data_IF_919786902671
#
_entry.id   IF_919786902671
#
_cell.length_a   1.000
_cell.length_b   1.000
_cell.length_c   1.000
_cell.angle_alpha   90.00
_cell.angle_beta   90.00
_cell.angle_gamma   90.00
#
_symmetry.space_group_name_H-M   'P 1'
#
loop_
_entity.id
_entity.type
_entity.pdbx_description
1 polymer ?
#
# COMPACT_ATOMS: atom_id res chain seq x y z
N UNK A 1 -9.61 48.59 18.77
CA UNK A 1 -9.49 47.71 19.57
C UNK A 1 -9.25 46.12 18.21
N UNK A 2 -9.67 46.28 16.80
CA UNK A 2 -9.47 45.06 15.97
C UNK A 2 -8.46 44.42 15.68
N UNK A 3 -7.10 45.90 15.76
CA UNK A 3 -6.11 45.25 15.09
C UNK A 3 -5.28 44.00 15.55
N UNK A 4 -5.63 43.87 17.41
CA UNK A 4 -4.97 43.09 18.21
C UNK A 4 -5.54 41.59 17.73
N UNK A 5 -6.64 41.63 17.66
CA UNK A 5 -7.20 40.29 17.16
C UNK A 5 -6.38 39.52 15.80
N UNK A 6 -6.49 40.51 14.79
CA UNK A 6 -6.04 40.00 13.28
C UNK A 6 -4.32 39.82 13.38
N UNK A 7 -4.04 40.39 14.36
CA UNK A 7 -2.48 40.29 14.58
C UNK A 7 -2.27 39.17 15.11
N UNK A 8 -3.04 38.64 16.06
CA UNK A 8 -2.99 37.07 16.93
C UNK A 8 -3.11 35.78 16.15
N UNK A 9 -4.76 36.01 15.09
CA UNK A 9 -4.68 35.37 14.73
C UNK A 9 -3.95 34.87 12.94
N UNK A 10 -3.02 35.91 12.77
CA UNK A 10 -1.83 35.64 11.57
C UNK A 10 -0.63 35.20 12.67
N UNK A 11 0.07 35.52 13.38
CA UNK A 11 0.86 34.65 14.07
C UNK A 11 0.55 33.51 14.83
N UNK A 12 -0.49 33.20 14.80
CA UNK A 12 -0.56 31.73 15.38
C UNK A 12 -1.04 30.92 14.06
N UNK A 13 -1.45 31.56 12.59
CA UNK A 13 -1.70 30.73 11.12
C UNK A 13 0.32 30.47 11.23
N UNK A 14 0.99 31.50 11.00
CA UNK A 14 2.48 31.29 10.48
C UNK A 14 3.13 30.52 11.80
N UNK A 15 2.64 30.23 12.84
CA UNK A 15 2.89 29.16 13.65
C UNK A 15 2.35 27.40 13.67
N UNK A 16 1.69 27.65 13.05
CA UNK A 16 0.79 26.52 12.43
C UNK A 16 1.77 26.02 11.41
N UNK A 17 1.25 26.92 9.86
CA UNK A 17 2.52 26.49 8.92
C UNK A 17 4.03 26.20 9.09
N UNK A 18 4.96 26.87 10.08
CA UNK A 18 6.02 26.08 10.48
C UNK A 18 6.01 25.38 11.01
N UNK A 19 5.25 24.33 12.15
CA UNK A 19 5.23 23.49 12.28
C UNK A 19 4.89 22.41 11.55
N UNK A 20 4.40 23.13 10.43
CA UNK A 20 3.74 21.65 9.42
C UNK A 20 4.60 21.38 8.37
N UNK A 21 5.21 22.59 7.94
CA UNK A 21 6.41 22.62 7.42
C UNK A 21 7.70 21.70 8.04
N UNK A 22 7.91 22.07 9.55
CA UNK A 22 8.96 21.44 10.15
C UNK A 22 8.46 19.59 9.97
N UNK A 23 7.43 19.48 10.50
CA UNK A 23 6.68 18.03 10.54
C UNK A 23 6.87 17.23 9.30
N UNK A 24 6.29 18.23 8.33
CA UNK A 24 6.17 17.16 7.14
C UNK A 24 7.96 16.86 6.72
N UNK A 25 8.96 18.05 6.67
CA UNK A 25 10.53 17.95 6.84
C UNK A 25 11.01 16.78 7.72
N UNK A 26 10.57 16.55 8.62
CA UNK A 26 10.86 15.05 9.52
C UNK A 26 10.12 14.18 8.84
N UNK A 27 9.26 14.09 8.64
CA UNK A 27 8.37 12.86 7.66
C UNK A 27 9.27 12.76 6.40
N UNK A 28 9.92 13.21 5.58
CA UNK A 28 10.23 13.10 4.88
C UNK A 28 11.59 12.80 4.45
N UNK A 29 12.45 13.11 5.78
CA UNK A 29 13.28 12.66 6.47
C UNK A 29 13.67 11.06 7.10
N UNK A 30 12.45 10.83 8.16
CA UNK A 30 12.53 9.23 8.12
C UNK A 30 12.24 8.28 7.30
N UNK A 31 13.41 8.18 6.21
CA UNK A 31 13.39 7.03 5.58
C UNK A 31 12.65 6.15 5.72
N UNK A 32 11.28 5.97 4.35
CA UNK A 32 10.38 5.17 4.62
C UNK A 32 10.76 3.65 4.87
N UNK A 33 10.73 3.46 5.82
CA UNK A 33 10.72 1.88 5.67
C UNK A 33 9.92 1.21 4.41
N UNK A 34 11.36 1.26 3.14
CA UNK A 34 10.24 -0.13 2.05
C UNK A 34 10.66 -1.04 2.51
N UNK A 35 9.12 -1.69 2.68
CA UNK A 35 8.80 -3.04 2.76
C UNK A 35 8.65 -3.86 1.60
N UNK A 36 9.50 -4.55 1.96
CA UNK A 36 10.01 -5.68 0.67
C UNK A 36 9.69 -6.80 1.05
N UNK A 37 9.76 -7.32 0.26
CA UNK A 37 9.46 -9.17 -0.21
C UNK A 37 10.08 -9.85 -0.93
N UNK A 38 10.35 -11.36 0.14
CA UNK A 38 11.31 -12.12 -0.44
C UNK A 38 10.45 -13.09 -1.88
N UNK A 39 10.92 -13.46 -2.66
CA UNK A 39 10.44 -14.67 -3.38
C UNK A 39 9.75 -15.41 -3.08
N UNK A 40 9.74 -16.00 -1.69
CA UNK A 40 8.95 -16.85 -1.26
C UNK A 40 7.67 -16.37 -0.51
N UNK A 41 7.93 -14.98 -0.15
CA UNK A 41 6.93 -14.43 -0.10
C UNK A 41 5.40 -13.95 -0.87
N UNK A 42 6.80 -13.90 -1.80
CA UNK A 42 5.63 -13.30 -3.21
C UNK A 42 5.01 -14.69 -3.87
N UNK A 43 5.48 -15.29 -3.59
CA UNK A 43 4.83 -16.84 -4.21
C UNK A 43 3.62 -16.99 -3.65
N UNK A 44 4.12 -16.80 -2.20
CA UNK A 44 3.18 -17.03 -1.00
C UNK A 44 1.65 -15.86 -1.34
N UNK A 45 1.96 -14.72 -1.52
CA UNK A 45 0.85 -13.57 -1.94
C UNK A 45 0.26 -14.02 -2.91
N UNK A 46 0.81 -14.31 -3.95
CA UNK A 46 0.51 -14.81 -5.25
C UNK A 46 -0.39 -15.70 -5.03
N UNK A 47 -0.41 -16.66 -4.25
CA UNK A 47 -0.80 -18.07 -4.62
C UNK A 47 -0.19 -18.93 -5.19
N UNK A 48 0.92 -19.02 -5.78
CA UNK A 48 1.21 -20.08 -6.37
C UNK A 48 2.88 -20.45 -5.64
N UNK A 49 2.94 -22.18 -6.22
CA UNK A 49 4.23 -22.48 -5.45
C UNK A 49 5.70 -21.73 -6.29
N UNK A 50 6.75 -21.69 -5.55
CA UNK A 50 7.85 -20.76 -5.24
C UNK A 50 8.77 -21.34 -6.84
N UNK A 51 8.70 -22.75 -6.88
CA UNK A 51 9.00 -23.33 -7.86
C UNK A 51 8.61 -23.06 -9.48
N UNK A 52 7.07 -22.41 -9.52
CA UNK A 52 6.47 -21.90 -9.97
C UNK A 52 7.01 -20.28 -10.21
N UNK A 53 6.82 -19.94 -9.70
CA UNK A 53 7.67 -18.09 -9.76
C UNK A 53 8.80 -18.51 -10.45
N UNK A 54 9.84 -19.21 -10.12
CA UNK A 54 11.20 -19.08 -10.03
C UNK A 54 11.24 -19.22 -11.36
N UNK A 55 10.15 -20.57 -11.95
CA UNK A 55 10.50 -20.54 -13.59
C UNK A 55 10.30 -19.86 -14.62
N UNK A 56 8.80 -19.11 -13.92
CA UNK A 56 8.22 -18.17 -13.99
C UNK A 56 8.89 -16.92 -14.81
N UNK A 57 9.85 -16.36 -13.22
CA UNK A 57 11.10 -15.32 -13.70
C UNK A 57 11.92 -15.71 -14.33
N UNK A 58 12.63 -17.39 -14.66
CA UNK A 58 13.75 -16.98 -16.19
C UNK A 58 12.53 -17.29 -17.18
N UNK A 59 11.26 -17.49 -17.62
CA UNK A 59 11.09 -17.59 -18.79
C UNK A 59 10.24 -16.03 -19.21
N UNK A 60 9.80 -15.32 -18.31
CA UNK A 60 9.63 -14.07 -19.01
C UNK A 60 10.70 -12.54 -18.63
N UNK A 61 11.04 -12.31 -20.08
CA UNK A 61 12.17 -10.81 -19.58
C UNK A 61 11.52 -9.65 -19.24
N UNK A 62 10.33 -9.35 -19.24
CA UNK A 62 9.55 -8.53 -18.06
C UNK A 62 9.53 -8.75 -16.78
N UNK A 63 9.89 -9.74 -16.34
CA UNK A 63 9.96 -9.89 -14.46
C UNK A 63 10.79 -9.33 -13.92
N UNK A 64 10.14 -8.53 -12.92
CA UNK A 64 11.18 -7.44 -11.86
C UNK A 64 12.06 -7.72 -11.89
N UNK A 65 13.48 -7.21 -12.21
CA UNK A 65 14.85 -7.73 -11.76
C UNK A 65 14.82 -7.75 -9.82
N UNK A 66 13.82 -6.83 -8.68
CA UNK A 66 14.25 -6.95 -7.37
C UNK A 66 15.64 -6.02 -6.84
N UNK A 67 15.73 -6.56 -5.84
CA UNK A 67 16.82 -5.69 -5.32
C UNK A 67 17.77 -7.05 -4.44
N UNK A 68 19.09 -7.08 -4.52
CA UNK A 68 19.49 -7.71 -3.25
C UNK A 68 20.04 -7.62 -2.25
N UNK A 69 19.22 -8.00 -1.32
CA UNK A 69 19.54 -7.87 0.68
C UNK A 69 20.84 -8.65 0.86
N UNK A 70 22.05 -8.75 1.06
CA UNK A 70 23.13 -9.75 1.31
C UNK A 70 22.78 -10.46 0.06
N UNK A 71 21.89 -12.32 0.36
CA UNK A 71 22.26 -13.15 -0.48
C UNK A 71 20.64 -13.43 -1.03
N UNK A 72 19.41 -12.28 -0.57
CA UNK A 72 18.37 -12.68 -0.57
C UNK A 72 17.71 -11.72 -1.66
N UNK A 73 17.05 -12.12 -2.84
CA UNK A 73 16.41 -11.03 -3.72
C UNK A 73 15.36 -10.98 -3.18
N UNK A 74 14.56 -10.01 -2.90
CA UNK A 74 13.90 -8.94 -2.92
C UNK A 74 12.97 -8.18 -3.55
N UNK A 75 11.66 -8.08 -3.11
CA UNK A 75 10.92 -6.95 -4.50
C UNK A 75 9.80 -5.79 -4.02
N UNK A 76 9.63 -4.82 -4.25
CA UNK A 76 8.55 -4.07 -3.87
C UNK A 76 7.18 -4.04 -3.92
N UNK A 77 6.63 -3.57 -3.31
CA UNK A 77 4.98 -3.79 -3.27
C UNK A 77 4.92 -3.60 -5.09
N UNK A 78 4.90 -2.26 -5.71
CA UNK A 78 4.91 -2.03 -7.00
C UNK A 78 5.61 -3.98 -7.96
N UNK A 79 7.06 -3.69 -8.24
CA UNK A 79 6.99 -5.13 -8.36
C UNK A 79 6.18 -6.47 -8.34
N UNK A 80 5.87 -6.88 -6.78
CA UNK A 80 5.38 -7.26 -6.32
C UNK A 80 3.69 -7.29 -7.31
N UNK A 81 2.95 -6.67 -7.66
CA UNK A 81 1.75 -6.18 -8.53
C UNK A 81 2.13 -6.56 -9.73
N UNK A 82 2.92 -5.91 -10.19
CA UNK A 82 3.57 -5.95 -11.82
C UNK A 82 4.13 -7.77 -11.92
N UNK A 83 4.07 -8.59 -11.20
CA UNK A 83 4.37 -9.92 -10.91
C UNK A 83 2.77 -10.25 -11.52
N UNK A 84 2.06 -9.89 -10.79
CA UNK A 84 0.55 -10.34 -10.52
C UNK A 84 -0.01 -9.83 -11.81
N UNK A 85 0.33 -8.96 -12.53
CA UNK A 85 -0.32 -8.46 -13.87
C UNK A 85 0.21 -9.35 -14.88
N UNK A 86 1.28 -10.20 -15.09
CA UNK A 86 2.27 -10.64 -15.72
C UNK A 86 1.67 -11.83 -15.91
N UNK A 87 1.64 -12.44 -14.23
CA UNK A 87 0.74 -13.61 -14.24
C UNK A 87 -0.75 -14.25 -14.56
N UNK A 88 -1.26 -12.91 -14.67
CA UNK A 88 -2.54 -12.59 -14.67
C UNK A 88 -2.82 -12.85 -16.65
N UNK A 89 -1.63 -12.28 -17.25
CA UNK A 89 -2.07 -11.66 -18.59
C UNK A 89 -1.91 -13.28 -19.31
N UNK A 90 -0.35 -14.43 -18.48
CA UNK A 90 -0.32 -15.37 -19.19
C UNK A 90 -1.29 -16.10 -18.77
N UNK A 91 -2.29 -16.20 -17.84
CA UNK A 91 -3.08 -17.25 -17.38
C UNK A 91 -4.26 -17.30 -18.03
N UNK A 92 -4.98 -18.72 -18.12
CA UNK A 92 -5.88 -19.41 -18.82
C UNK A 92 -7.27 -18.51 -17.82
N UNK A 93 -7.20 -18.08 -16.07
CA UNK A 93 -8.21 -17.34 -15.63
C UNK A 93 -7.28 -16.00 -15.37
N UNK A 94 -7.41 -15.26 -15.78
CA UNK A 94 -6.63 -13.76 -15.35
C UNK A 94 -7.06 -13.33 -14.17
N UNK A 95 -8.75 -13.62 -13.84
CA UNK A 95 -9.10 -13.37 -12.58
C UNK A 95 -8.51 -14.07 -11.52
N UNK A 96 -8.09 -14.94 -11.16
CA UNK A 96 -7.43 -15.83 -10.18
C UNK A 96 -6.10 -14.91 -9.61
N UNK A 97 -5.60 -14.14 -10.30
CA UNK A 97 -4.50 -13.31 -9.78
C UNK A 97 -4.34 -11.54 -9.89
N UNK A 98 -5.62 -11.21 -10.56
CA UNK A 98 -6.58 -10.00 -10.48
C UNK A 98 -6.86 -9.81 -8.86
N UNK A 99 -7.11 -8.49 -8.43
CA UNK A 99 -7.69 -8.13 -7.28
C UNK A 99 -8.74 -7.84 -7.83
N UNK A 100 -8.97 -8.03 -9.56
CA UNK A 100 -10.50 -7.35 -9.87
C UNK A 100 -11.69 -8.06 -9.68
N UNK A 101 -12.92 -7.08 -9.24
CA UNK A 101 -14.01 -8.05 -8.85
C UNK A 101 -14.35 -8.85 -10.59
N UNK A 102 -14.77 -10.17 -10.47
CA UNK A 102 -15.65 -11.13 -11.66
C UNK A 102 -16.83 -9.73 -11.60
N UNK A 103 -16.96 -9.76 -13.31
CA UNK A 103 -18.36 -9.04 -13.77
C UNK A 103 -19.32 -9.32 -12.80
N UNK A 104 -19.96 -10.55 -13.03
CA UNK A 104 -21.13 -11.35 -12.07
C UNK A 104 -20.68 -11.26 -10.44
N UNK A 105 -20.22 -10.85 -10.04
CA UNK A 105 -19.57 -11.14 -8.13
C UNK A 105 -20.04 -9.64 -7.51
N UNK A 106 -20.64 -10.01 -6.66
CA UNK A 106 -21.76 -8.32 -5.76
C UNK A 106 -20.31 -7.65 -5.58
N UNK A 107 -20.90 -6.68 -5.14
CA UNK A 107 -20.38 -5.68 -4.61
C UNK A 107 -19.77 -5.53 -2.88
N UNK A 108 -19.42 -6.07 -2.61
CA UNK A 108 -19.16 -6.27 -1.06
C UNK A 108 -18.66 -4.69 -0.53
N UNK A 109 -19.94 -4.47 0.36
CA UNK A 109 -19.77 -3.16 1.46
C UNK A 109 -20.04 -3.66 2.54
N UNK A 110 -18.61 -2.84 3.30
CA UNK A 110 -17.93 -3.29 4.80
C UNK A 110 -18.44 -1.72 5.35
N UNK A 111 -19.23 -1.82 6.27
CA UNK A 111 -19.65 -0.73 7.12
C UNK A 111 -19.51 -0.80 8.56
N UNK A 112 -18.42 -0.05 9.02
CA UNK A 112 -18.05 0.21 10.40
C UNK A 112 -18.96 1.26 11.52
N UNK A 113 -20.22 0.03 11.86
CA UNK A 113 -21.11 1.25 12.62
C UNK A 113 -20.87 1.02 14.78
N UNK A 114 -21.24 1.80 15.29
CA UNK A 114 -21.37 2.18 16.86
C UNK A 114 -22.51 2.76 17.03
N UNK A 115 -23.13 2.35 17.99
CA UNK A 115 -24.00 3.30 18.66
C UNK A 115 -23.36 4.21 19.49
N UNK A 116 -22.43 4.11 19.93
CA UNK A 116 -21.18 4.70 20.91
C UNK A 116 -20.40 6.05 20.21
N UNK A 117 -20.27 7.06 20.71
CA UNK A 117 -19.57 7.70 19.56
C UNK A 117 -18.05 7.73 20.24
N UNK A 118 -16.66 8.10 20.06
CA UNK A 118 -15.54 7.88 20.49
C UNK A 118 -14.89 6.60 20.33
N UNK A 119 -15.65 5.95 19.46
CA UNK A 119 -15.25 4.22 19.31
C UNK A 119 -14.57 3.92 18.55
N UNK A 120 -13.61 4.61 18.09
CA UNK A 120 -12.50 4.59 16.59
C UNK A 120 -13.03 3.94 15.54
N UNK A 121 -14.21 4.27 15.11
CA UNK A 121 -15.03 3.60 13.38
C UNK A 121 -14.08 4.65 12.58
N UNK A 122 -13.89 5.55 12.26
CA UNK A 122 -12.89 6.20 11.61
C UNK A 122 -11.68 5.63 11.61
N UNK A 123 -11.07 5.57 12.61
CA UNK A 123 -9.82 4.87 12.59
C UNK A 123 -9.41 3.85 12.28
N UNK A 124 -10.71 2.56 12.92
CA UNK A 124 -11.09 1.08 12.05
C UNK A 124 -10.85 0.86 10.53
N UNK A 125 -11.95 2.09 9.93
CA UNK A 125 -12.06 1.75 8.49
C UNK A 125 -11.09 2.43 7.87
N UNK A 126 -10.35 3.53 8.13
CA UNK A 126 -8.65 3.74 7.60
C UNK A 126 -7.91 2.49 7.97
N UNK A 127 -7.48 2.05 9.02
CA UNK A 127 -6.67 0.75 9.06
C UNK A 127 -6.77 -0.09 8.39
N UNK A 128 -8.20 -0.74 7.81
CA UNK A 128 -9.00 -1.81 7.06
C UNK A 128 -8.69 -1.18 5.77
N UNK A 129 -8.66 -0.22 5.53
CA UNK A 129 -8.62 0.14 4.08
C UNK A 129 -7.30 0.01 3.58
N UNK A 130 -6.18 0.44 4.59
CA UNK A 130 -4.81 0.58 4.12
C UNK A 130 -4.19 -1.17 4.66
N UNK A 131 -4.97 -1.50 5.34
CA UNK A 131 -4.43 -3.44 5.23
C UNK A 131 -4.77 -3.91 4.17
N UNK A 132 -6.10 -3.37 3.25
CA UNK A 132 -6.69 -3.67 1.98
C UNK A 132 -5.82 -3.43 0.94
N UNK A 133 -5.45 -2.12 1.29
CA UNK A 133 -4.48 -1.30 -0.01
C UNK A 133 -3.04 -2.05 -0.08
N UNK A 134 -2.28 -2.30 1.31
CA UNK A 134 -1.19 -3.25 1.50
C UNK A 134 -0.93 -4.39 1.25
N UNK A 135 -2.43 -5.25 1.40
CA UNK A 135 -2.09 -6.75 1.01
C UNK A 135 -2.77 -7.03 -0.23
N UNK A 136 -3.64 -6.55 -1.06
CA UNK A 136 -4.42 -6.43 -2.36
C UNK A 136 -3.88 -5.84 -3.39
N UNK A 137 -3.32 -4.41 -2.89
CA UNK A 137 -2.79 -3.77 -4.19
C UNK A 137 -4.19 -2.26 -3.98
#
# INVERSE_FOLDING_TARGET
>A
MSGSLEQFLTDLSRGLERTMVAVNKELTLRQRIKRTWSMRQCARFLNVSIQYLTKFANSSDDFPAGEYVGRERVFTLSELMHMRALLAASAKRPYDYLAWRKPDAPLPVISFASQKGGTAKSLSAAHFAQYLSLHYG
#
